data_IF_551397534755
#
_entry.id   IF_551397534755
#
_cell.length_a   1.000
_cell.length_b   1.000
_cell.length_c   1.000
_cell.angle_alpha   90.00
_cell.angle_beta   90.00
_cell.angle_gamma   90.00
#
_symmetry.space_group_name_H-M   'P 1'
#
loop_
_entity.id
_entity.type
_entity.pdbx_description
1 polymer ?
#
# COMPACT_ATOMS: atom_id res chain seq x y z
N UNK A 1 -35.28 17.81 -12.39
CA UNK A 1 -34.88 17.50 -10.90
C UNK A 1 -33.26 17.02 -11.04
N UNK A 2 -32.30 17.47 -10.10
CA UNK A 2 -31.19 17.02 -10.08
C UNK A 2 -30.75 17.33 -8.97
N UNK A 3 -30.26 16.90 -7.58
CA UNK A 3 -29.60 17.01 -6.65
C UNK A 3 -28.27 16.58 -6.73
N UNK A 4 -27.25 17.44 -7.20
CA UNK A 4 -26.00 16.83 -6.28
C UNK A 4 -25.66 17.28 -4.94
N UNK A 5 -24.76 16.14 -4.83
CA UNK A 5 -24.44 15.77 -3.44
C UNK A 5 -23.51 16.70 -3.04
N UNK A 6 -23.51 17.97 -2.35
CA UNK A 6 -22.30 18.58 -2.16
C UNK A 6 -21.85 17.91 -0.66
N UNK A 7 -20.53 17.52 -0.74
CA UNK A 7 -19.52 17.60 0.66
C UNK A 7 -19.46 18.99 1.31
N UNK A 8 -20.50 19.29 2.18
CA UNK A 8 -20.18 20.48 3.09
C UNK A 8 -19.20 20.38 3.59
N UNK A 9 -18.36 21.26 3.86
CA UNK A 9 -17.53 21.62 4.84
C UNK A 9 -17.84 21.59 6.99
N UNK A 10 -17.77 20.94 7.50
CA UNK A 10 -17.68 21.06 8.79
C UNK A 10 -16.13 21.25 9.23
N UNK A 11 -16.06 22.75 9.12
CA UNK A 11 -14.81 22.82 10.13
C UNK A 11 -14.36 22.40 11.50
N UNK A 12 -13.28 22.06 11.83
CA UNK A 12 -13.02 21.79 13.40
C UNK A 12 -12.41 22.94 14.12
N UNK A 13 -12.73 23.92 14.54
CA UNK A 13 -12.19 25.22 15.06
C UNK A 13 -11.78 24.12 16.27
N UNK A 14 -10.06 24.44 16.55
CA UNK A 14 -9.58 23.91 17.72
C UNK A 14 -9.31 22.18 17.88
N UNK A 15 -8.30 21.97 17.28
CA UNK A 15 -7.31 21.48 16.99
C UNK A 15 -5.83 21.55 15.95
N UNK A 16 -5.09 22.98 16.48
CA UNK A 16 -4.20 23.35 15.67
C UNK A 16 -2.98 22.92 16.25
N UNK A 17 -2.24 22.32 15.04
CA UNK A 17 -0.42 21.54 15.20
C UNK A 17 -0.99 20.54 14.80
N UNK A 18 -0.07 20.28 13.99
CA UNK A 18 0.27 18.95 13.12
C UNK A 18 -0.56 18.05 12.69
N UNK A 19 -2.41 18.25 11.65
CA UNK A 19 -2.30 18.05 10.74
C UNK A 19 -2.19 18.55 9.40
N UNK A 20 -0.10 18.32 9.19
CA UNK A 20 -0.05 18.75 7.73
C UNK A 20 -0.35 17.30 6.52
N UNK A 21 -1.93 17.90 6.11
CA UNK A 21 -1.92 17.63 4.73
C UNK A 21 -1.87 15.98 4.55
N UNK A 22 -2.47 15.56 4.76
CA UNK A 22 -3.33 14.14 3.84
C UNK A 22 -2.55 14.52 2.27
N UNK A 23 -1.86 14.20 1.06
CA UNK A 23 -1.89 14.51 0.29
C UNK A 23 -2.78 14.15 -0.48
N UNK A 24 -3.41 14.36 -1.58
CA UNK A 24 -5.11 14.13 -1.66
C UNK A 24 -4.81 12.73 -2.41
N UNK A 25 -3.81 12.76 -3.19
CA UNK A 25 -3.58 11.04 -3.58
C UNK A 25 -3.69 10.29 -2.61
N UNK A 26 -3.16 10.30 -1.49
CA UNK A 26 -3.16 9.13 -0.36
C UNK A 26 -4.74 9.11 0.21
N UNK A 27 -5.78 10.21 0.44
CA UNK A 27 -6.99 9.89 0.52
C UNK A 27 -7.55 9.26 -0.12
N UNK A 28 -7.36 9.33 -1.60
CA UNK A 28 -7.91 8.70 -2.70
C UNK A 28 -7.89 7.33 -2.30
N UNK A 29 -6.85 7.05 -1.93
CA UNK A 29 -5.83 5.16 -2.66
C UNK A 29 -6.30 4.44 -1.39
N UNK A 30 -6.76 5.74 0.22
CA UNK A 30 -6.96 4.99 1.31
C UNK A 30 -8.94 5.04 0.73
N UNK A 31 -9.32 5.73 0.71
CA UNK A 31 -10.66 5.44 -0.20
C UNK A 31 -11.39 4.41 -0.80
N UNK A 32 -10.09 4.34 -2.00
CA UNK A 32 -9.95 2.91 -2.22
C UNK A 32 -10.13 1.42 -2.26
N UNK A 33 -9.33 1.60 -1.24
CA UNK A 33 -8.96 0.60 0.09
C UNK A 33 -9.91 -0.12 1.02
N UNK A 34 -10.75 1.19 1.11
CA UNK A 34 -11.95 1.12 2.66
C UNK A 34 -13.49 0.51 1.33
N UNK A 35 -13.02 1.29 0.27
CA UNK A 35 -14.22 1.18 -0.83
C UNK A 35 -14.82 -0.73 -1.49
N UNK A 36 -13.17 -1.07 -1.43
CA UNK A 36 -13.21 -2.66 -1.71
C UNK A 36 -14.10 -3.63 -0.91
N UNK A 37 -13.76 -3.19 0.43
CA UNK A 37 -14.91 -3.82 1.39
C UNK A 37 -16.14 -3.37 1.74
N UNK A 38 -16.97 -4.19 1.76
CA UNK A 38 -18.77 -4.32 1.52
C UNK A 38 -19.21 -3.62 2.60
N UNK A 39 -18.37 -3.80 3.82
CA UNK A 39 -18.24 -2.88 5.16
C UNK A 39 -18.03 -1.74 5.19
N UNK A 40 -18.66 -0.97 5.86
CA UNK A 40 -18.63 0.60 6.45
C UNK A 40 -17.16 0.30 7.32
N UNK A 41 -16.30 1.57 7.07
CA UNK A 41 -15.01 1.57 8.09
C UNK A 41 -15.45 2.01 9.40
N UNK A 42 -14.90 1.15 10.32
CA UNK A 42 -14.92 1.42 11.68
C UNK A 42 -14.17 2.44 11.96
N UNK A 43 -15.00 3.24 13.36
CA UNK A 43 -13.95 4.56 13.27
C UNK A 43 -12.36 3.94 14.19
N UNK A 44 -12.03 2.74 14.41
CA UNK A 44 -10.89 2.02 14.86
C UNK A 44 -10.21 1.97 13.55
N UNK A 45 -10.51 1.27 12.44
CA UNK A 45 -10.17 1.07 11.29
C UNK A 45 -9.59 2.54 10.46
N UNK A 46 -10.53 3.46 10.96
CA UNK A 46 -10.06 5.32 10.18
C UNK A 46 -8.69 5.59 10.83
N UNK A 47 -9.38 5.63 12.27
CA UNK A 47 -7.95 5.98 13.09
C UNK A 47 -6.44 5.42 12.93
N UNK A 48 -6.38 4.05 12.79
CA UNK A 48 -5.33 2.99 12.25
C UNK A 48 -4.80 3.97 10.91
N UNK A 49 -5.50 3.70 10.39
CA UNK A 49 -5.14 4.25 8.50
C UNK A 49 -4.83 6.13 8.79
N UNK A 50 -5.32 6.34 9.65
CA UNK A 50 -4.50 7.98 10.16
C UNK A 50 -3.34 7.61 10.95
N UNK A 51 -3.17 6.97 11.36
CA UNK A 51 -2.00 6.62 12.32
C UNK A 51 -0.87 5.86 11.16
N UNK A 52 -1.04 5.37 10.38
CA UNK A 52 -0.31 4.93 9.37
C UNK A 52 0.33 6.38 8.33
N UNK A 53 -0.65 7.54 7.77
CA UNK A 53 -0.15 8.56 7.76
C UNK A 53 0.68 9.28 8.56
N UNK A 54 0.56 9.15 9.97
CA UNK A 54 1.35 9.95 10.23
C UNK A 54 2.92 9.16 10.43
N UNK A 55 2.93 8.12 10.60
CA UNK A 55 4.03 6.89 10.33
C UNK A 55 4.83 7.08 8.92
N UNK A 56 4.30 7.92 7.96
CA UNK A 56 4.73 7.61 6.79
C UNK A 56 5.97 9.13 6.93
N UNK A 57 5.59 9.81 7.49
CA UNK A 57 6.37 11.65 7.74
C UNK A 57 7.29 11.18 8.48
N UNK A 58 7.45 10.37 8.69
CA UNK A 58 8.66 10.03 10.09
C UNK A 58 9.69 9.09 10.00
N UNK A 59 10.71 9.70 8.66
CA UNK A 59 11.99 8.72 8.18
C UNK A 59 13.05 8.63 9.68
N UNK A 60 13.53 7.84 9.47
CA UNK A 60 13.41 6.32 8.72
C UNK A 60 12.39 5.22 9.77
N UNK A 61 12.09 5.46 10.65
CA UNK A 61 11.60 4.80 11.81
C UNK A 61 9.91 3.93 11.00
N UNK A 62 9.37 5.06 10.21
CA UNK A 62 8.06 4.84 9.41
C UNK A 62 7.96 3.80 8.63
N UNK A 63 9.23 3.54 7.91
CA UNK A 63 9.27 2.49 7.02
C UNK A 63 9.07 1.38 7.74
N UNK A 64 9.81 1.08 8.80
CA UNK A 64 10.13 0.24 9.78
C UNK A 64 8.99 -0.37 10.01
N UNK A 65 7.83 0.49 10.31
CA UNK A 65 6.24 0.60 11.12
C UNK A 65 5.21 0.05 10.16
N UNK A 66 5.87 0.68 8.88
CA UNK A 66 4.38 0.48 7.66
C UNK A 66 5.16 -1.22 7.17
N UNK A 67 6.40 -1.51 7.31
CA UNK A 67 6.47 -2.62 6.78
C UNK A 67 6.52 -3.90 8.16
N UNK A 68 5.99 -3.80 8.74
CA UNK A 68 5.80 -4.76 10.17
C UNK A 68 3.62 -4.11 10.18
N UNK A 69 3.46 -3.51 9.86
CA UNK A 69 1.52 -3.11 9.39
C UNK A 69 1.53 -3.88 8.50
N UNK A 70 2.32 -4.08 7.20
CA UNK A 70 1.86 -4.86 6.00
C UNK A 70 1.91 -6.19 6.30
N UNK A 71 2.60 -6.64 7.63
CA UNK A 71 2.47 -7.88 8.05
C UNK A 71 1.37 -9.28 8.18
N UNK A 72 1.20 -9.84 8.03
CA UNK A 72 -0.12 -10.78 8.68
C UNK A 72 0.16 -11.30 10.28
N UNK A 73 1.94 -11.15 10.31
CA UNK A 73 1.50 -11.85 12.10
C UNK A 73 1.55 -10.40 12.88
N UNK A 74 2.01 -9.49 12.53
CA UNK A 74 1.80 -8.41 13.35
C UNK A 74 0.28 -7.34 13.15
N UNK A 75 -0.73 -7.44 11.96
CA UNK A 75 -1.66 -6.85 12.00
C UNK A 75 -2.66 -7.46 11.49
N UNK A 76 -3.66 -8.29 12.08
CA UNK A 76 -4.67 -9.50 11.53
C UNK A 76 -5.66 -8.69 10.51
N UNK A 77 -5.69 -7.20 10.42
CA UNK A 77 -6.91 -6.53 9.19
C UNK A 77 -6.39 -6.60 8.05
N UNK A 78 -6.73 -7.20 6.98
CA UNK A 78 -6.48 -7.01 5.74
C UNK A 78 -6.51 -5.57 5.22
N UNK A 79 -7.52 -4.80 5.37
CA UNK A 79 -7.29 -3.27 4.86
C UNK A 79 -6.18 -2.95 5.45
N UNK A 80 -5.94 -2.72 6.80
CA UNK A 80 -4.92 -2.06 7.49
C UNK A 80 -3.30 -2.81 7.04
N UNK A 81 -3.19 -3.97 6.44
CA UNK A 81 -1.86 -4.51 5.86
C UNK A 81 -2.16 -3.52 4.58
N UNK A 82 -2.58 -3.34 3.65
CA UNK A 82 -2.95 -3.46 2.79
C UNK A 82 -2.80 -1.56 2.63
N UNK A 83 -3.39 -0.72 3.43
CA UNK A 83 -2.88 0.28 3.77
C UNK A 83 -1.82 0.73 4.30
N UNK A 84 -1.07 -0.06 4.90
CA UNK A 84 0.29 0.40 5.66
C UNK A 84 1.47 0.00 4.09
N UNK A 85 1.00 -1.33 3.50
CA UNK A 85 1.58 -1.26 2.01
C UNK A 85 1.74 -0.39 1.49
N UNK A 86 0.66 0.02 1.04
CA UNK A 86 0.57 1.75 -0.11
C UNK A 86 0.72 2.69 0.47
N UNK A 87 1.13 3.24 1.79
CA UNK A 87 1.84 4.04 2.19
C UNK A 87 3.10 4.36 2.51
N UNK A 88 3.78 3.00 2.06
CA UNK A 88 5.09 2.87 1.29
C UNK A 88 5.77 3.73 -0.19
N UNK A 89 4.76 3.96 -0.33
CA UNK A 89 4.66 4.75 -1.73
C UNK A 89 5.46 6.47 -1.30
N UNK A 90 4.85 7.15 -0.20
CA UNK A 90 5.13 8.01 0.26
C UNK A 90 6.61 8.38 1.26
N UNK A 91 6.90 6.97 1.43
CA UNK A 91 8.17 7.23 2.10
C UNK A 91 9.39 7.81 1.98
N UNK A 92 10.53 9.01 2.43
CA UNK A 92 11.30 9.95 1.60
C UNK A 92 12.47 8.95 1.43
N UNK A 93 12.51 7.47 1.93
CA UNK A 93 13.74 6.85 1.66
C UNK A 93 13.86 5.95 3.03
N UNK A 94 14.64 4.72 2.90
CA UNK A 94 15.41 4.53 1.40
C UNK A 94 15.03 3.05 1.40
N UNK A 95 15.14 2.93 -0.34
CA UNK A 95 14.76 2.05 -1.61
C UNK A 95 16.26 1.20 -0.60
N UNK A 96 16.04 0.92 0.65
CA UNK A 96 17.37 -0.48 1.05
C UNK A 96 16.98 -1.73 0.68
N UNK A 97 17.65 -2.43 0.01
CA UNK A 97 17.78 -4.07 -0.04
C UNK A 97 16.80 -4.49 1.06
N UNK A 98 17.36 -4.37 2.21
CA UNK A 98 15.83 -4.78 3.36
C UNK A 98 14.71 -4.59 3.22
N UNK A 99 14.36 -3.50 2.76
CA UNK A 99 12.73 -3.12 2.03
C UNK A 99 12.62 -3.84 1.02
N UNK A 100 13.38 -4.13 0.35
CA UNK A 100 13.16 -4.58 -0.83
C UNK A 100 12.41 -6.50 -0.55
N UNK A 101 13.43 -6.96 0.39
CA UNK A 101 13.16 -8.29 0.96
C UNK A 101 11.96 -8.55 1.33
N UNK A 102 11.47 -7.41 2.44
CA UNK A 102 10.48 -7.81 3.45
C UNK A 102 9.35 -7.30 2.56
N UNK A 103 8.89 -6.14 1.09
CA UNK A 103 7.84 -6.54 0.44
C UNK A 103 7.75 -7.80 -0.72
N UNK A 104 9.46 -8.28 -1.09
CA UNK A 104 8.97 -9.64 -1.84
C UNK A 104 8.32 -10.80 -0.80
N UNK A 105 8.42 -10.85 0.74
CA UNK A 105 7.70 -11.46 1.27
C UNK A 105 6.50 -10.91 1.51
N UNK A 106 6.06 -9.96 1.66
CA UNK A 106 4.36 -9.31 1.83
C UNK A 106 4.12 -9.56 0.13
N UNK A 107 4.69 -9.63 -1.02
CA UNK A 107 4.57 -10.57 -2.09
C UNK A 107 4.26 -11.70 -2.54
N UNK A 108 4.17 -12.88 -1.47
CA UNK A 108 4.63 -13.96 -1.69
C UNK A 108 3.14 -14.46 -0.88
N UNK A 109 2.37 -15.40 -1.49
CA UNK A 109 1.14 -15.67 -1.13
C UNK A 109 1.46 -17.12 -0.60
N UNK A 110 2.70 -17.75 0.31
CA UNK A 110 2.86 -18.29 0.95
C UNK A 110 3.01 -17.70 2.69
N UNK A 111 2.80 -16.74 2.83
CA UNK A 111 3.21 -15.22 3.88
C UNK A 111 2.19 -14.52 4.00
N UNK A 112 1.28 -13.78 2.63
CA UNK A 112 0.04 -13.05 2.56
C UNK A 112 -1.01 -13.68 2.14
N UNK A 113 -2.40 -13.88 2.75
CA UNK A 113 -3.01 -14.62 2.11
C UNK A 113 -3.82 -13.52 1.36
N UNK A 114 -3.89 -12.29 1.51
CA UNK A 114 -4.69 -11.26 1.10
C UNK A 114 -4.43 -11.11 -0.15
N UNK A 115 -5.32 -11.14 -1.83
CA UNK A 115 -4.61 -10.69 -3.24
C UNK A 115 -4.12 -9.45 -3.11
N UNK A 116 -5.10 -8.31 -2.38
CA UNK A 116 -4.95 -6.55 -2.65
C UNK A 116 -3.99 -6.67 -1.84
N UNK A 117 -3.52 -6.70 -0.49
CA UNK A 117 -2.36 -6.69 -0.47
C UNK A 117 -0.85 -7.20 -1.45
N UNK A 118 -1.18 -8.28 -1.42
CA UNK A 118 0.41 -8.33 -2.56
C UNK A 118 0.39 -7.71 -3.89
N UNK A 119 -1.01 -7.22 -3.95
CA UNK A 119 -0.85 -6.78 -5.55
C UNK A 119 -0.18 -5.21 -4.93
N UNK A 120 -0.71 -4.54 -4.44
CA UNK A 120 0.07 -3.16 -3.26
C UNK A 120 1.66 -3.21 -3.02
N UNK A 121 2.05 -4.78 -2.30
CA UNK A 121 3.72 -4.51 -2.49
C UNK A 121 4.42 -4.86 -3.97
N UNK A 122 3.79 -5.66 -4.95
CA UNK A 122 3.57 -5.84 -6.47
C UNK A 122 4.64 -4.37 -7.13
N UNK A 123 3.32 -4.04 -6.74
CA UNK A 123 3.20 -1.90 -6.92
C UNK A 123 4.22 -1.40 -6.68
N UNK A 124 4.79 -1.44 -5.18
CA UNK A 124 5.93 -0.74 -4.77
C UNK A 124 7.17 -1.33 -5.11
N UNK A 125 7.24 -2.69 -5.44
CA UNK A 125 8.22 -3.39 -5.94
C UNK A 125 8.81 -2.80 -7.26
N UNK A 126 8.21 -2.55 -8.31
CA UNK A 126 7.73 -2.47 -9.66
C UNK A 126 8.85 -0.81 -9.51
N UNK A 127 8.22 0.21 -8.62
CA UNK A 127 8.45 1.69 -8.78
C UNK A 127 10.12 1.56 -7.99
N UNK A 128 10.59 0.37 -7.61
CA UNK A 128 12.04 0.64 -6.39
C UNK A 128 13.20 0.46 -7.87
N UNK A 129 12.12 0.15 -8.95
CA UNK A 129 13.98 -0.08 -10.00
C UNK A 129 14.94 -0.83 -9.50
N UNK A 130 14.55 -1.53 -9.07
CA UNK A 130 15.62 -3.12 -8.67
C UNK A 130 15.65 -3.85 -9.85
N UNK A 131 16.57 -4.55 -10.32
CA UNK A 131 16.57 -5.19 -11.18
C UNK A 131 16.11 -7.08 -10.41
N UNK A 132 17.07 -6.98 -9.25
CA UNK A 132 16.87 -8.14 -8.70
C UNK A 132 15.73 -8.41 -7.71
N UNK A 133 14.49 -7.02 -7.39
CA UNK A 133 13.27 -7.21 -7.13
C UNK A 133 12.71 -7.46 -8.38
N UNK A 134 12.78 -7.23 -10.07
CA UNK A 134 11.82 -7.53 -11.03
C UNK A 134 12.22 -9.18 -11.22
N UNK A 135 13.02 -9.52 -10.97
CA UNK A 135 13.36 -10.89 -11.44
C UNK A 135 12.55 -11.69 -10.01
N UNK A 136 12.44 -11.43 -8.53
CA UNK A 136 11.45 -11.97 -7.47
C UNK A 136 10.38 -11.78 -7.61
N UNK A 137 10.00 -10.72 -8.30
CA UNK A 137 8.35 -10.14 -8.57
C UNK A 137 7.97 -11.63 -9.38
N UNK A 138 8.63 -12.00 -10.90
CA UNK A 138 8.46 -12.54 -11.85
C UNK A 138 8.51 -14.00 -10.79
N UNK A 139 9.45 -14.42 -10.17
CA UNK A 139 9.26 -15.84 -9.45
C UNK A 139 7.54 -16.16 -8.71
N UNK A 140 7.77 -14.95 -8.07
CA UNK A 140 6.47 -15.14 -6.67
C UNK A 140 5.07 -14.78 -7.75
N UNK A 141 4.54 -14.50 -9.05
CA UNK A 141 4.08 -14.60 -10.00
C UNK A 141 3.89 -15.62 -10.57
N UNK A 142 4.40 -16.59 -10.90
CA UNK A 142 4.59 -17.81 -11.40
C UNK A 142 3.23 -18.24 -11.22
N UNK A 143 2.39 -19.12 -12.13
CA UNK A 143 1.18 -19.28 -12.13
C UNK A 143 0.95 -20.68 -11.26
N UNK A 144 1.85 -20.92 -10.98
CA UNK A 144 2.17 -22.60 -9.55
C UNK A 144 2.16 -21.57 -8.49
N UNK A 145 2.59 -20.52 -8.06
CA UNK A 145 2.75 -19.82 -6.78
C UNK A 145 1.95 -19.06 -6.64
N UNK A 146 1.61 -17.93 -7.87
CA UNK A 146 0.60 -16.78 -6.89
C UNK A 146 -1.21 -17.56 -7.84
N UNK A 147 -1.73 -17.94 -6.89
CA UNK A 147 -3.05 -18.32 -7.03
C UNK A 147 -4.34 -17.95 -8.07
N UNK A 148 -3.99 -16.23 -7.45
CA UNK A 148 -5.15 -14.90 -7.88
C UNK A 148 -5.02 -14.62 -9.57
N UNK A 149 -5.53 -14.74 -9.92
CA UNK A 149 -5.19 -14.40 -11.54
C UNK A 149 -4.73 -12.85 -12.14
N UNK A 150 -5.68 -11.81 -11.10
CA UNK A 150 -5.59 -10.62 -11.04
C UNK A 150 -4.66 -10.17 -10.14
N UNK A 151 -3.61 -10.91 -9.59
CA UNK A 151 -2.50 -10.74 -9.07
C UNK A 151 -1.42 -10.56 -9.76
N UNK A 152 -1.55 -11.92 -10.70
CA UNK A 152 -0.33 -12.09 -11.77
C UNK A 152 -0.49 -11.16 -12.88
N UNK A 153 -1.54 -10.71 -13.03
CA UNK A 153 -2.28 -9.80 -14.32
C UNK A 153 -1.26 -8.63 -13.59
N UNK A 154 -1.61 -8.04 -12.55
CA UNK A 154 -0.75 -6.76 -11.98
C UNK A 154 0.89 -7.14 -11.87
N UNK A 155 1.13 -8.06 -11.79
CA UNK A 155 2.53 -8.34 -11.91
C UNK A 155 2.75 -8.24 -13.24
N UNK A 156 2.97 -8.55 -14.32
CA UNK A 156 2.88 -8.65 -15.77
C UNK A 156 2.92 -7.18 -16.04
N UNK A 157 1.86 -6.44 -16.05
CA UNK A 157 1.55 -5.35 -16.52
C UNK A 157 2.80 -4.49 -16.10
N UNK A 158 2.88 -4.70 -14.65
CA UNK A 158 3.66 -3.80 -13.89
C UNK A 158 5.36 -3.86 -14.36
N UNK A 159 5.60 -5.40 -14.83
CA UNK A 159 6.86 -5.74 -14.82
C UNK A 159 7.41 -4.75 -16.31
N UNK A 160 5.97 -5.16 -17.31
CA UNK A 160 5.99 -4.43 -18.69
C UNK A 160 6.15 -3.32 -18.87
N UNK A 161 5.41 -2.34 -18.02
CA UNK A 161 5.43 -1.04 -17.67
C UNK A 161 7.40 -0.65 -17.41
N UNK A 162 7.84 -1.33 -16.42
CA UNK A 162 8.92 -0.88 -15.99
C UNK A 162 10.37 -1.46 -17.23
N UNK A 163 10.06 -2.03 -17.87
CA UNK A 163 10.39 -2.68 -18.94
C UNK A 163 10.47 -1.26 -19.83
N UNK A 164 9.20 -0.51 -20.67
CA UNK A 164 8.38 0.83 -21.41
C UNK A 164 9.68 1.86 -20.75
N UNK A 165 9.63 1.94 -19.38
CA UNK A 165 10.12 3.37 -18.47
C UNK A 165 11.93 2.97 -18.67
N UNK A 166 12.63 2.02 -19.25
CA UNK A 166 14.09 2.03 -18.69
C UNK A 166 14.50 1.97 -17.31
N UNK A 167 13.59 1.50 -16.90
CA UNK A 167 13.82 0.97 -14.91
C UNK A 167 14.53 -0.11 -14.90
N UNK A 168 15.05 -0.65 -16.02
CA UNK A 168 15.69 -2.25 -15.69
C UNK A 168 17.07 -2.07 -16.48
#
# INVERSE_FOLDING_TARGET
>A
MGRLIGFALLAPAAVAGDVQVLTQAFLEEMAEVLGRNSEAPTAEKLAAIARLDAARTVSPLGAALLLDRGNPRFEPDPVIREAAVRALRHVAEPRNRMSALRLVRIADPAHEPEPAVRAAALGILASLQVAEAAARVLDSTREDREPDPAVRKTASDLVARGLAAGAY
#
